data_IF_926336474941
#
_entry.id   IF_926336474941
#
_cell.length_a   1.000
_cell.length_b   1.000
_cell.length_c   1.000
_cell.angle_alpha   90.00
_cell.angle_beta   90.00
_cell.angle_gamma   90.00
#
_symmetry.space_group_name_H-M   'P 1'
#
loop_
_entity.id
_entity.type
_entity.pdbx_description
1 polymer ?
#
# COMPACT_ATOMS: atom_id res chain seq x y z
N UNK A 1 -6.61 -2.44 -21.51
CA UNK A 1 -6.56 -1.05 -21.67
C UNK A 1 -7.29 -0.09 -20.23
N UNK A 2 -6.63 0.65 -19.89
CA UNK A 2 -6.80 1.47 -19.05
C UNK A 2 -8.20 2.42 -19.06
N UNK A 3 -9.26 1.94 -18.96
CA UNK A 3 -10.64 3.12 -18.82
C UNK A 3 -10.59 4.79 -17.90
N UNK A 4 -10.07 5.22 -19.02
CA UNK A 4 -9.65 6.58 -18.61
C UNK A 4 -11.27 7.60 -18.18
N UNK A 5 -12.24 6.51 -18.64
CA UNK A 5 -13.80 7.19 -17.94
C UNK A 5 -14.08 6.99 -16.72
N UNK A 6 -13.56 6.12 -16.15
CA UNK A 6 -13.38 6.02 -14.79
C UNK A 6 -12.60 6.50 -14.10
N UNK A 7 -13.13 6.95 -12.42
CA UNK A 7 -12.10 7.55 -11.77
C UNK A 7 -10.84 7.15 -11.07
N UNK A 8 -9.94 7.00 -11.19
CA UNK A 8 -8.57 6.87 -10.98
C UNK A 8 -9.10 6.17 -9.07
N UNK A 9 -8.38 4.81 -8.45
CA UNK A 9 -8.68 4.24 -7.05
C UNK A 9 -7.26 4.32 -6.79
N UNK A 10 -7.71 4.98 -5.38
CA UNK A 10 -6.32 5.23 -4.33
C UNK A 10 -6.62 4.31 -3.36
N UNK A 11 -5.77 3.26 -3.21
CA UNK A 11 -5.54 1.93 -2.49
C UNK A 11 -4.76 2.61 -1.37
N UNK A 12 -5.01 2.30 0.62
CA UNK A 12 -4.52 2.75 1.28
C UNK A 12 -4.14 1.42 1.79
N UNK A 13 -3.23 0.76 2.37
CA UNK A 13 -3.41 -0.76 2.97
C UNK A 13 -2.06 -0.25 4.08
N UNK A 14 -2.63 -1.05 5.77
CA UNK A 14 -1.87 -0.34 6.79
C UNK A 14 -2.15 -2.00 7.46
N UNK A 15 -1.20 -2.33 8.11
CA UNK A 15 -0.83 -3.51 8.84
C UNK A 15 0.06 -3.35 10.26
N UNK A 16 -0.42 -3.93 10.98
CA UNK A 16 0.37 -3.88 12.27
C UNK A 16 0.84 -5.13 12.68
N UNK A 17 1.96 -5.42 13.95
CA UNK A 17 2.01 -6.37 14.62
C UNK A 17 1.59 -6.05 16.03
N UNK A 18 0.19 -7.10 15.82
CA UNK A 18 -1.14 -6.90 16.70
C UNK A 18 -0.67 -8.50 17.87
N UNK A 19 0.38 -9.13 17.38
CA UNK A 19 0.24 -10.14 18.68
C UNK A 19 1.78 -9.61 19.55
N UNK A 20 2.38 -8.27 19.11
CA UNK A 20 3.45 -7.76 19.86
C UNK A 20 3.62 -6.47 20.91
N UNK A 21 3.53 -6.44 21.68
CA UNK A 21 3.53 -4.86 22.08
C UNK A 21 4.32 -4.08 22.01
N UNK A 22 5.50 -4.75 21.93
CA UNK A 22 6.44 -3.75 21.56
C UNK A 22 6.94 -2.92 20.33
N UNK A 23 6.43 -3.91 19.33
CA UNK A 23 6.33 -3.56 17.83
C UNK A 23 5.22 -3.04 17.25
N UNK A 24 4.03 -3.18 18.20
CA UNK A 24 3.06 -2.33 18.23
C UNK A 24 2.96 -0.89 18.03
N UNK A 25 2.38 -0.72 16.37
CA UNK A 25 2.63 0.69 15.95
C UNK A 25 1.36 1.30 16.68
N UNK A 26 1.43 1.94 17.77
CA UNK A 26 0.44 2.62 18.21
C UNK A 26 -0.71 3.96 17.52
N UNK A 27 0.58 4.89 16.86
CA UNK A 27 0.01 5.93 16.25
C UNK A 27 -0.72 5.75 14.05
N UNK A 28 -0.47 4.05 14.02
CA UNK A 28 -0.84 3.82 12.86
C UNK A 28 -2.29 3.95 12.63
N UNK A 29 -3.48 4.18 13.32
CA UNK A 29 -4.63 4.17 13.51
C UNK A 29 -5.05 5.98 12.61
N UNK A 30 -4.16 6.86 13.52
CA UNK A 30 -3.73 7.88 13.51
C UNK A 30 -3.45 8.53 12.16
N UNK A 31 -2.49 8.12 11.77
CA UNK A 31 -1.93 8.23 10.52
C UNK A 31 -2.30 8.10 9.58
N UNK A 32 -3.74 6.72 9.59
CA UNK A 32 -4.39 6.10 8.59
C UNK A 32 -5.51 7.34 8.57
N UNK A 33 -6.15 7.85 9.73
CA UNK A 33 -7.02 9.18 9.62
C UNK A 33 -6.40 9.92 9.15
N UNK A 34 -5.31 10.92 9.52
CA UNK A 34 -4.39 11.92 8.81
C UNK A 34 -4.50 11.56 7.32
N UNK A 35 -4.25 10.55 6.86
CA UNK A 35 -4.54 10.62 5.26
C UNK A 35 -5.76 10.17 4.58
N UNK A 36 -6.80 9.79 5.05
CA UNK A 36 -8.06 9.44 4.86
C UNK A 36 -8.61 10.68 4.91
N UNK A 37 -8.37 11.71 5.94
CA UNK A 37 -9.70 13.06 6.15
C UNK A 37 -9.11 13.94 4.92
N UNK A 38 -8.15 14.37 4.59
CA UNK A 38 -7.45 15.37 2.96
C UNK A 38 -8.42 13.78 2.04
N UNK A 39 -8.54 13.03 1.59
CA UNK A 39 -8.46 12.19 0.68
C UNK A 39 -10.01 12.00 0.54
N UNK A 40 -10.61 11.90 1.62
CA UNK A 40 -12.42 11.64 1.76
C UNK A 40 -13.34 12.94 1.04
N UNK A 41 -12.18 14.37 1.09
CA UNK A 41 -12.74 15.05 0.43
C UNK A 41 -13.08 15.37 -0.86
N UNK A 42 -11.66 15.02 -1.51
CA UNK A 42 -10.97 14.86 -3.05
C UNK A 42 -12.24 13.44 -3.45
N UNK A 43 -12.70 12.39 -2.51
CA UNK A 43 -13.71 11.18 -2.96
C UNK A 43 -15.21 12.21 -3.26
N UNK A 44 -15.47 12.85 -2.14
CA UNK A 44 -16.98 13.89 -2.36
C UNK A 44 -16.92 14.47 -3.27
N UNK A 45 -15.49 15.22 -3.88
CA UNK A 45 -15.72 16.24 -4.79
C UNK A 45 -15.85 15.45 -6.46
N UNK A 46 -15.95 14.32 -6.54
CA UNK A 46 -15.74 13.17 -7.60
C UNK A 46 -14.37 12.47 -8.10
N UNK A 47 -13.20 12.97 -7.29
CA UNK A 47 -12.05 12.90 -7.98
C UNK A 47 -11.40 11.48 -8.11
N UNK A 48 -11.76 11.34 -7.00
CA UNK A 48 -11.27 9.39 -7.05
C UNK A 48 -11.97 8.86 -6.23
N UNK A 49 -11.69 7.41 -5.96
CA UNK A 49 -12.49 6.23 -4.85
C UNK A 49 -11.48 6.10 -4.43
N UNK A 50 -11.96 6.09 -3.06
CA UNK A 50 -10.77 5.75 -2.20
C UNK A 50 -11.10 4.02 -1.40
N UNK A 51 -10.11 3.44 -1.13
CA UNK A 51 -10.07 1.49 -0.80
C UNK A 51 -9.21 1.54 0.17
N UNK A 52 -9.71 1.47 1.53
CA UNK A 52 -8.58 1.19 2.96
C UNK A 52 -8.71 -0.14 3.44
N UNK A 53 -7.94 -0.78 3.40
CA UNK A 53 -7.77 -2.33 4.49
C UNK A 53 -6.80 -2.01 5.65
N UNK A 54 -7.64 -2.46 6.60
CA UNK A 54 -6.48 -1.92 7.81
C UNK A 54 -6.41 -3.25 8.26
N UNK A 55 -5.36 -3.42 8.86
CA UNK A 55 -4.78 -5.22 9.05
C UNK A 55 -4.65 -5.79 7.95
N UNK A 56 -4.18 -5.47 6.75
CA UNK A 56 -3.71 -6.09 5.95
C UNK A 56 -3.12 -7.23 5.74
N UNK A 57 -4.06 -8.12 4.73
CA UNK A 57 -3.24 -9.30 4.76
C UNK A 57 -2.58 -9.14 3.34
N UNK A 58 -1.31 -10.25 2.52
CA UNK A 58 -1.47 -10.18 1.57
C UNK A 58 -2.35 -10.65 0.71
N UNK A 59 -2.80 -11.58 1.21
CA UNK A 59 -3.81 -12.24 0.16
C UNK A 59 -5.39 -10.54 -0.29
N UNK A 60 -5.50 -9.67 0.78
CA UNK A 60 -6.46 -8.61 0.96
C UNK A 60 -5.46 -7.55 -0.10
N UNK A 61 -4.50 -7.52 -0.67
CA UNK A 61 -3.54 -6.42 -1.37
C UNK A 61 -4.05 -7.09 -2.88
N UNK A 62 -3.59 -8.35 -3.26
CA UNK A 62 -3.82 -8.86 -4.26
C UNK A 62 -5.45 -9.09 -4.53
N UNK A 63 -6.22 -9.03 -3.61
CA UNK A 63 -7.54 -9.31 -4.05
C UNK A 63 -8.37 -7.79 -4.71
N UNK A 64 -7.62 -6.83 -3.73
CA UNK A 64 -8.38 -5.66 -3.91
C UNK A 64 -7.46 -5.49 -5.62
N UNK A 65 -6.63 -5.59 -5.96
CA UNK A 65 -5.75 -5.21 -7.08
C UNK A 65 -6.67 -6.03 -8.40
N UNK A 66 -7.26 -7.26 -8.05
CA UNK A 66 -7.71 -7.97 -9.14
C UNK A 66 -9.31 -8.46 -9.07
N UNK A 67 -9.70 -7.55 -7.95
CA UNK A 67 -11.33 -7.38 -8.18
C UNK A 67 -11.71 -6.69 -8.95
N UNK A 68 -12.75 -7.28 -9.81
CA UNK A 68 -13.17 -6.64 -11.40
C UNK A 68 -13.76 -4.80 -10.96
N UNK A 69 -14.45 -4.62 -9.73
CA UNK A 69 -14.34 -2.90 -10.10
C UNK A 69 -13.14 -2.28 -9.63
N UNK A 70 -12.19 -2.98 -9.37
CA UNK A 70 -10.93 -1.96 -9.14
C UNK A 70 -10.01 -2.02 -10.10
N UNK A 71 -9.88 -3.19 -11.04
CA UNK A 71 -9.11 -3.70 -11.82
C UNK A 71 -8.48 -2.54 -12.92
N UNK A 72 -7.24 -2.05 -12.78
CA UNK A 72 -6.83 -1.52 -14.00
C UNK A 72 -6.67 0.43 -14.21
N UNK A 73 -7.51 0.29 -12.13
CA UNK A 73 -7.84 1.40 -12.03
C UNK A 73 -7.11 2.27 -10.93
N UNK A 74 -6.23 1.36 -9.85
CA UNK A 74 -5.49 1.67 -8.89
C UNK A 74 -4.47 2.27 -9.57
N UNK A 75 -4.54 3.67 -9.22
CA UNK A 75 -3.79 4.55 -9.65
C UNK A 75 -2.54 4.96 -8.56
N UNK A 76 -2.35 4.78 -6.90
CA UNK A 76 -2.15 4.65 -6.00
C UNK A 76 -2.22 3.73 -4.99
N UNK A 77 -0.93 3.12 -4.71
CA UNK A 77 -1.08 1.92 -3.46
C UNK A 77 -0.06 2.77 -2.59
N UNK A 78 -0.93 2.92 -1.10
CA UNK A 78 -0.33 3.34 -0.09
C UNK A 78 0.30 2.32 0.88
N UNK A 79 0.96 2.04 1.57
CA UNK A 79 1.57 1.30 2.84
C UNK A 79 2.02 1.96 3.98
N UNK A 80 1.01 1.86 5.37
CA UNK A 80 1.57 1.93 6.04
C UNK A 80 1.94 0.83 7.42
N UNK A 81 3.16 0.55 8.08
CA UNK A 81 3.21 -0.59 8.73
C UNK A 81 4.73 -0.69 8.73
N UNK A 82 4.79 -2.02 9.67
CA UNK A 82 6.38 -2.25 9.73
C UNK A 82 6.92 -2.37 8.45
N UNK A 83 8.49 -2.23 8.13
CA UNK A 83 9.27 -3.01 7.24
C UNK A 83 11.04 -2.46 7.56
N UNK A 84 11.76 -3.17 6.06
CA UNK A 84 12.88 -3.14 5.97
C UNK A 84 13.55 -2.87 4.80
N UNK A 85 14.53 -2.99 4.53
CA UNK A 85 15.42 -2.75 2.94
C UNK A 85 14.84 -3.94 1.61
N UNK A 86 13.72 -5.11 2.62
CA UNK A 86 13.94 -6.13 1.81
C UNK A 86 12.52 -6.80 1.56
N UNK A 87 11.38 -6.05 2.84
CA UNK A 87 10.27 -7.09 2.99
C UNK A 87 9.42 -6.04 3.74
N UNK A 88 8.04 -5.81 2.90
CA UNK A 88 7.03 -5.26 4.06
C UNK A 88 6.23 -6.22 4.94
N UNK A 89 6.08 -6.23 6.18
CA UNK A 89 5.46 -6.98 7.24
C UNK A 89 4.21 -6.66 7.25
N UNK A 90 3.19 -7.52 6.68
CA UNK A 90 1.86 -7.67 6.50
C UNK A 90 1.41 -8.71 7.72
N UNK A 91 -0.15 -8.67 7.87
CA UNK A 91 -1.02 -9.64 8.66
C UNK A 91 -1.15 -11.04 8.21
N UNK A 92 -1.36 -12.27 9.39
CA UNK A 92 -2.08 -13.14 8.23
C UNK A 92 -3.48 -13.07 9.20
N UNK A 93 -4.19 -13.97 9.19
CA UNK A 93 -5.54 -14.64 9.64
C UNK A 93 -5.20 -14.86 11.37
N UNK A 94 -3.97 -15.09 11.44
CA UNK A 94 -3.91 -15.47 13.43
C UNK A 94 -3.29 -14.39 13.97
N UNK A 95 -2.91 -12.98 12.84
CA UNK A 95 -2.92 -11.56 13.53
C UNK A 95 -1.30 -11.65 14.11
N UNK A 96 -0.39 -12.83 13.39
CA UNK A 96 1.16 -12.56 13.87
C UNK A 96 1.09 -11.88 11.82
N UNK A 97 2.48 -11.43 12.13
CA UNK A 97 3.00 -10.85 10.99
C UNK A 97 3.77 -11.82 10.15
N UNK A 98 3.24 -10.97 9.02
CA UNK A 98 3.67 -11.69 7.18
C UNK A 98 4.74 -11.26 6.65
N UNK A 99 5.84 -11.76 6.53
CA UNK A 99 7.03 -11.08 5.93
C UNK A 99 6.18 -11.53 4.43
N UNK A 100 6.37 -9.34 3.47
CA UNK A 100 6.05 -10.06 1.89
C UNK A 100 7.27 -9.63 1.51
N UNK A 101 8.26 -10.47 0.41
CA UNK A 101 9.34 -10.04 -0.28
C UNK A 101 8.93 -8.73 -1.56
N UNK A 102 10.16 -7.96 -1.04
CA UNK A 102 10.37 -6.48 -1.85
C UNK A 102 10.24 -7.21 -3.51
N UNK A 103 10.85 -8.15 -3.82
CA UNK A 103 11.14 -8.57 -5.19
C UNK A 103 9.80 -9.11 -6.13
N UNK A 104 9.04 -9.91 -5.04
CA UNK A 104 7.68 -10.56 -5.03
C UNK A 104 6.82 -9.19 -5.08
N UNK A 105 7.05 -8.30 -4.47
CA UNK A 105 6.11 -6.96 -4.35
C UNK A 105 6.36 -6.48 -5.47
N UNK A 106 7.42 -6.16 -5.72
CA UNK A 106 7.55 -4.90 -7.41
C UNK A 106 7.14 -5.97 -8.53
N UNK A 107 7.37 -7.32 -8.83
CA UNK A 107 6.70 -8.26 -9.44
C UNK A 107 5.48 -7.97 -9.55
N UNK A 108 4.81 -8.39 -8.75
CA UNK A 108 3.65 -7.91 -8.93
C UNK A 108 2.41 -6.87 -9.40
N UNK A 109 3.52 -5.47 -9.00
CA UNK A 109 3.25 -4.03 -8.82
C UNK A 109 3.43 -3.67 -10.36
N UNK A 110 4.41 -4.32 -10.55
CA UNK A 110 4.72 -3.78 -12.18
C UNK A 110 3.86 -4.30 -13.02
N UNK A 111 3.34 -5.45 -13.00
CA UNK A 111 1.92 -5.56 -13.39
C UNK A 111 0.55 -5.09 -13.59
N UNK A 112 0.70 -4.37 -12.79
CA UNK A 112 -0.94 -3.37 -12.42
C UNK A 112 -0.81 -2.28 -13.43
N UNK A 113 -1.86 -2.37 -14.01
CA UNK A 113 -2.39 -1.31 -15.28
C UNK A 113 -2.88 0.00 -14.37
N UNK A 114 -2.41 0.88 -14.67
CA UNK A 114 -2.69 2.51 -14.28
C UNK A 114 -2.80 2.84 -12.93
N UNK A 115 -1.44 1.75 -12.54
CA UNK A 115 -0.65 2.19 -11.31
C UNK A 115 0.48 2.88 -11.64
N UNK A 116 0.06 4.34 -10.72
CA UNK A 116 1.11 5.23 -10.97
C UNK A 116 2.21 5.51 -9.96
N UNK A 117 1.30 5.46 -8.76
CA UNK A 117 2.20 5.79 -7.55
C UNK A 117 2.22 5.04 -6.44
N UNK A 118 3.74 4.38 -5.86
CA UNK A 118 3.79 3.14 -4.79
C UNK A 118 4.34 4.27 -3.20
N UNK A 119 3.71 4.39 -2.32
CA UNK A 119 3.91 4.95 -1.58
C UNK A 119 4.73 4.03 -0.11
N UNK A 120 5.61 3.63 0.11
CA UNK A 120 5.69 2.69 1.41
C UNK A 120 6.47 3.49 2.44
N UNK A 121 5.56 3.80 3.33
CA UNK A 121 5.58 4.49 4.77
C UNK A 121 5.92 3.32 6.18
N UNK A 122 7.37 2.66 5.96
CA UNK A 122 7.65 1.80 6.53
C UNK A 122 9.33 2.24 6.58
N UNK A 123 9.84 1.48 7.81
CA UNK A 123 11.26 1.84 8.23
C UNK A 123 12.10 1.28 7.24
N UNK A 124 13.03 2.10 6.67
CA UNK A 124 14.43 1.87 5.81
C UNK A 124 13.63 1.31 4.28
N UNK A 125 12.57 1.23 3.61
CA UNK A 125 11.97 1.27 2.38
C UNK A 125 12.65 1.81 1.36
N UNK A 126 13.53 2.76 1.23
CA UNK A 126 14.68 3.22 0.31
C UNK A 126 14.86 1.91 -0.25
N UNK A 127 15.38 1.42 0.02
CA UNK A 127 15.99 0.09 -0.82
C UNK A 127 15.22 -0.82 -1.76
N UNK A 128 14.15 -0.90 -1.37
CA UNK A 128 12.62 -0.91 -2.68
C UNK A 128 12.89 -0.25 -3.84
N UNK A 129 13.20 0.91 -3.84
CA UNK A 129 12.98 2.13 -4.71
C UNK A 129 13.25 1.07 -5.64
N UNK A 130 14.11 0.97 -6.26
CA UNK A 130 15.16 0.57 -7.06
C UNK A 130 14.31 -0.96 -7.87
N UNK A 131 13.97 -1.67 -7.44
CA UNK A 131 13.25 -2.73 -7.98
C UNK A 131 11.72 -2.53 -8.25
N UNK A 132 10.85 -1.45 -7.68
CA UNK A 132 10.17 -1.05 -8.19
C UNK A 132 9.98 -0.10 -9.20
N UNK A 133 10.95 0.67 -9.39
CA UNK A 133 11.26 1.45 -10.67
C UNK A 133 11.79 0.92 -12.01
N UNK A 134 12.53 -0.08 -11.39
CA UNK A 134 12.88 -1.75 -12.77
C UNK A 134 11.52 -2.15 -13.18
N UNK A 135 10.62 -2.54 -12.17
CA UNK A 135 9.30 -2.86 -12.70
C UNK A 135 8.36 -2.17 -13.08
N UNK A 136 8.92 -0.83 -13.74
CA UNK A 136 7.82 0.28 -14.15
C UNK A 136 7.01 0.72 -13.63
N UNK A 137 7.05 0.99 -11.96
CA UNK A 137 6.28 1.96 -11.52
C UNK A 137 6.61 3.45 -11.64
N UNK A 138 6.00 4.03 -11.96
CA UNK A 138 6.77 5.24 -11.91
C UNK A 138 6.86 6.27 -11.70
N UNK A 139 6.05 6.41 -10.55
CA UNK A 139 6.80 7.00 -9.22
C UNK A 139 6.74 6.53 -7.59
N UNK A 140 7.67 6.41 -6.96
CA UNK A 140 7.74 5.90 -5.86
C UNK A 140 8.32 6.77 -4.49
N UNK A 141 7.94 6.54 -3.03
CA UNK A 141 7.74 7.31 -2.38
C UNK A 141 8.72 6.33 -0.91
N UNK A 142 9.33 6.56 -0.51
CA UNK A 142 9.97 5.46 0.66
C UNK A 142 10.72 6.37 1.37
N UNK A 143 10.94 5.90 2.92
CA UNK A 143 11.76 6.34 3.83
C UNK A 143 13.08 5.65 4.19
N UNK A 144 13.57 6.67 3.63
CA UNK A 144 15.52 6.33 4.36
C UNK A 144 15.64 5.69 5.51
N UNK A 145 14.97 5.93 6.96
CA UNK A 145 14.99 5.95 8.48
C UNK A 145 14.45 5.39 8.90
N UNK A 146 14.49 4.57 10.19
CA UNK A 146 13.41 4.35 11.12
C UNK A 146 12.94 5.45 11.51
N UNK A 147 11.43 4.87 11.21
CA UNK A 147 10.40 6.22 11.65
C UNK A 147 10.13 5.78 13.55
#
# INVERSE_FOLDING_TARGET
MVDKTKKPVIFLAFANDRDDTVNYLRNLPEEARQIREPLQRARRDGLCELVEVANATADDIFRVFQEPEYRDRIAVFHYGGHANGYQLLLESASGSPQAADAGGLAAFFGQQRGLELVFLNGCSTQQQVQGLLDANVSVVIATSRAI
#
